data_IF_318855046899
#
_entry.id   IF_318855046899
#
_cell.length_a   1.000
_cell.length_b   1.000
_cell.length_c   1.000
_cell.angle_alpha   90.00
_cell.angle_beta   90.00
_cell.angle_gamma   90.00
#
_symmetry.space_group_name_H-M   'P 1'
#
loop_
_entity.id
_entity.type
_entity.pdbx_description
1 polymer ?
#
# COMPACT_ATOMS: atom_id res chain seq x y z
N UNK A 1 12.48 44.28 14.93
CA UNK A 1 13.32 42.75 14.25
C UNK A 1 13.40 41.78 14.86
N UNK A 2 12.32 41.37 16.37
CA UNK A 2 12.60 40.19 16.94
C UNK A 2 11.38 39.01 16.37
N UNK A 3 10.37 39.96 15.38
CA UNK A 3 9.61 38.78 14.88
C UNK A 3 10.06 37.67 13.94
N UNK A 4 9.60 36.02 14.48
CA UNK A 4 10.36 35.25 13.87
C UNK A 4 10.40 35.06 12.18
N UNK A 5 9.32 35.42 11.89
CA UNK A 5 9.84 35.80 10.01
C UNK A 5 11.05 36.35 9.53
N UNK A 6 11.41 37.74 10.48
CA UNK A 6 12.73 37.93 10.15
C UNK A 6 14.20 37.29 10.70
N UNK A 7 14.04 36.52 11.73
CA UNK A 7 15.16 35.95 12.12
C UNK A 7 14.84 34.38 11.86
N UNK A 8 14.11 34.18 10.72
CA UNK A 8 14.16 32.80 10.18
C UNK A 8 14.35 33.25 8.88
N UNK A 9 14.76 34.37 8.40
CA UNK A 9 14.35 34.53 7.01
C UNK A 9 14.98 35.60 6.27
N UNK A 10 15.66 36.30 7.47
CA UNK A 10 16.30 37.89 7.13
C UNK A 10 17.00 38.53 7.94
N UNK A 11 17.54 38.18 9.71
CA UNK A 11 18.40 38.50 10.45
C UNK A 11 19.64 38.76 10.25
N UNK A 12 20.43 38.37 9.31
CA UNK A 12 21.44 38.68 9.27
C UNK A 12 21.84 39.37 8.44
N UNK A 13 20.78 39.51 7.04
CA UNK A 13 21.37 40.61 6.08
C UNK A 13 21.07 41.67 6.88
N UNK A 14 19.73 42.01 7.60
CA UNK A 14 18.66 43.35 8.02
C UNK A 14 19.70 44.08 8.27
N UNK A 15 20.12 43.28 9.85
CA UNK A 15 21.32 43.56 10.80
C UNK A 15 22.69 44.01 10.08
N UNK A 16 23.33 43.59 8.84
CA UNK A 16 24.27 43.85 8.31
C UNK A 16 24.19 45.08 7.64
N UNK A 17 22.71 45.49 7.49
CA UNK A 17 22.38 46.76 6.31
C UNK A 17 21.94 47.84 7.74
N UNK A 18 22.04 47.89 8.61
CA UNK A 18 21.57 48.59 9.67
C UNK A 18 22.98 49.16 10.72
N UNK A 19 23.52 48.21 10.04
CA UNK A 19 25.16 48.64 10.65
C UNK A 19 25.59 49.66 9.83
N UNK A 20 25.51 49.36 8.57
CA UNK A 20 26.00 49.79 7.72
C UNK A 20 25.51 51.15 7.61
N UNK A 21 24.06 51.87 8.06
CA UNK A 21 23.38 52.77 7.59
C UNK A 21 23.42 53.44 8.81
N UNK A 22 23.82 53.58 9.69
CA UNK A 22 24.17 53.92 10.94
C UNK A 22 23.25 54.05 11.97
N UNK A 23 21.81 53.49 11.93
CA UNK A 23 20.84 54.07 12.23
C UNK A 23 20.63 53.86 13.66
N UNK A 24 19.74 54.67 14.74
CA UNK A 24 19.48 54.51 15.86
C UNK A 24 18.06 53.29 16.50
N UNK A 25 18.20 52.90 17.06
CA UNK A 25 17.72 51.37 17.53
C UNK A 25 15.45 51.84 17.61
N UNK A 26 15.34 53.60 17.60
CA UNK A 26 13.97 53.81 17.56
C UNK A 26 13.73 54.72 16.72
N UNK A 27 14.35 54.71 15.53
CA UNK A 27 13.87 55.49 14.04
C UNK A 27 12.88 54.66 13.29
N UNK A 28 11.92 55.18 12.40
CA UNK A 28 11.27 54.23 11.71
C UNK A 28 11.97 53.65 10.01
N UNK A 29 12.23 52.59 10.25
CA UNK A 29 12.83 51.85 8.98
C UNK A 29 12.39 52.35 8.00
N UNK A 30 12.69 53.62 7.41
CA UNK A 30 11.98 53.70 5.64
C UNK A 30 12.94 53.66 4.68
N UNK A 31 14.05 52.63 4.69
CA UNK A 31 14.50 52.44 3.75
C UNK A 31 14.39 51.40 2.76
N UNK A 32 14.26 52.04 1.07
CA UNK A 32 14.03 51.08 0.36
C UNK A 32 14.55 49.86 0.46
N UNK A 33 16.24 49.36 0.43
CA UNK A 33 16.80 47.86 0.31
C UNK A 33 15.72 47.47 1.60
N UNK A 34 15.47 47.39 2.98
CA UNK A 34 14.94 47.04 4.11
C UNK A 34 13.67 46.39 3.48
N UNK A 35 12.45 47.61 3.09
CA UNK A 35 11.08 46.93 2.62
C UNK A 35 11.60 46.02 1.14
N UNK A 36 12.40 45.94 0.13
CA UNK A 36 12.98 45.08 -0.10
C UNK A 36 12.97 43.44 0.35
N UNK A 37 14.02 43.71 1.36
CA UNK A 37 14.48 42.19 2.42
C UNK A 37 13.43 41.59 3.42
N UNK A 38 12.38 42.89 3.62
CA UNK A 38 11.17 42.00 3.94
C UNK A 38 10.12 41.53 3.17
N UNK A 39 9.98 42.07 1.96
CA UNK A 39 8.85 41.79 1.13
C UNK A 39 9.70 39.69 0.79
N UNK A 40 10.91 39.99 0.20
CA UNK A 40 11.59 38.85 0.12
C UNK A 40 11.61 37.53 1.16
N UNK A 41 11.66 38.15 2.38
CA UNK A 41 11.61 36.89 3.69
C UNK A 41 9.53 36.65 3.23
N UNK A 42 8.67 37.41 3.42
CA UNK A 42 7.38 37.40 3.43
C UNK A 42 6.99 36.40 1.83
N UNK A 43 7.56 36.24 0.92
CA UNK A 43 7.54 35.65 -0.26
C UNK A 43 8.12 34.45 -0.09
N UNK A 44 9.52 34.25 0.68
CA UNK A 44 9.77 33.11 1.33
C UNK A 44 8.93 32.34 2.23
N UNK A 45 8.43 32.87 3.06
CA UNK A 45 7.41 32.27 4.08
C UNK A 45 6.21 31.55 3.40
N UNK A 46 6.08 32.54 2.02
CA UNK A 46 4.59 32.24 1.76
C UNK A 46 4.56 31.05 0.61
N UNK A 47 5.89 30.79 -0.25
CA UNK A 47 6.62 30.30 -0.86
C UNK A 47 6.91 28.15 0.09
N UNK A 48 6.75 28.65 1.13
CA UNK A 48 6.84 27.41 2.08
C UNK A 48 5.93 26.85 2.52
N UNK A 49 5.22 28.01 2.75
CA UNK A 49 3.79 28.01 3.53
C UNK A 49 2.60 27.29 2.45
N UNK A 50 3.10 27.56 1.11
CA UNK A 50 2.62 27.18 -0.40
C UNK A 50 3.16 25.61 -0.43
N UNK A 51 3.99 24.90 -0.27
CA UNK A 51 4.48 24.06 -0.56
C UNK A 51 4.10 22.67 0.41
N UNK A 52 4.34 23.79 1.83
CA UNK A 52 3.54 22.04 3.24
C UNK A 52 2.04 22.10 2.63
N UNK A 53 0.89 23.14 2.45
CA UNK A 53 0.35 22.98 1.79
C UNK A 53 -0.25 22.43 0.73
N UNK A 54 0.60 22.03 -0.06
CA UNK A 54 0.56 21.65 -1.65
C UNK A 54 0.73 19.82 -1.44
N UNK A 55 1.97 19.74 -0.36
CA UNK A 55 2.23 18.01 -0.15
C UNK A 55 1.06 17.51 1.14
N UNK A 56 0.80 18.24 2.05
CA UNK A 56 -0.63 17.92 2.52
C UNK A 56 -2.14 17.51 1.89
N UNK A 57 -1.82 18.36 0.66
CA UNK A 57 -3.25 17.99 -0.65
C UNK A 57 -2.87 16.90 -0.90
N UNK A 58 -1.87 16.91 -1.22
CA UNK A 58 -1.43 15.32 -2.54
C UNK A 58 -1.27 14.00 -1.67
N UNK A 59 -0.91 14.51 -0.31
CA UNK A 59 -1.32 12.95 0.65
C UNK A 59 -2.53 12.92 0.77
N UNK A 60 -3.14 13.93 1.14
CA UNK A 60 -5.01 13.52 1.43
C UNK A 60 -5.79 12.60 -0.51
N UNK A 61 -4.92 13.78 -1.32
CA UNK A 61 -5.87 12.79 -2.58
C UNK A 61 -5.29 11.47 -2.92
N UNK A 62 -4.00 10.78 -2.22
CA UNK A 62 -3.92 9.37 -2.33
C UNK A 62 -4.82 9.18 -1.15
N UNK A 63 -4.61 9.42 0.12
CA UNK A 63 -5.24 8.49 0.89
C UNK A 63 -6.95 8.32 0.37
N UNK A 64 -7.68 9.63 -0.24
CA UNK A 64 -8.93 9.56 -1.01
C UNK A 64 -9.30 8.67 -1.75
N UNK A 65 -8.21 8.20 -2.47
CA UNK A 65 -7.85 7.78 -3.53
C UNK A 65 -8.25 5.77 -2.62
N UNK A 66 -7.19 5.56 -1.88
CA UNK A 66 -7.13 4.71 -1.11
C UNK A 66 -8.63 3.93 -0.80
N UNK A 67 -8.97 5.13 0.16
CA UNK A 67 -10.66 4.87 0.44
C UNK A 67 -11.65 4.94 -0.26
N UNK A 68 -11.48 5.18 -1.66
CA UNK A 68 -12.65 5.09 -2.78
C UNK A 68 -12.43 3.42 -3.25
N UNK A 69 -11.21 2.83 -2.97
CA UNK A 69 -10.70 1.56 -3.93
C UNK A 69 -11.20 0.65 -2.60
N UNK A 70 -11.12 0.67 -1.52
CA UNK A 70 -11.51 -0.25 0.20
C UNK A 70 -13.29 -0.05 -0.37
N UNK A 71 -13.83 1.23 -0.55
CA UNK A 71 -15.28 1.39 -0.24
C UNK A 71 -15.75 0.54 -0.77
N UNK A 72 -15.29 0.98 -2.67
CA UNK A 72 -15.71 -0.18 -3.58
C UNK A 72 -15.35 -1.54 -3.41
N UNK A 73 -14.55 -1.77 -2.78
CA UNK A 73 -14.41 -3.27 -2.61
C UNK A 73 -15.27 -3.63 -1.73
N UNK A 74 -15.42 -3.04 -0.52
CA UNK A 74 -16.85 -3.51 0.64
C UNK A 74 -17.71 -3.26 -0.06
N UNK A 75 -18.60 -2.62 -0.96
CA UNK A 75 -19.50 -2.20 -1.30
C UNK A 75 -19.92 -3.40 -2.69
N UNK A 76 -18.88 -3.83 -2.90
CA UNK A 76 -19.19 -5.11 -3.89
C UNK A 76 -19.35 -6.48 -3.32
N UNK A 77 -18.39 -6.76 -2.22
CA UNK A 77 -18.83 -7.61 -1.36
C UNK A 77 -19.96 -7.57 -0.09
N UNK A 78 -19.83 -6.78 -0.11
CA UNK A 78 -21.82 -6.53 0.37
C UNK A 78 -23.30 -6.60 -0.57
N UNK A 79 -22.71 -6.43 -1.31
CA UNK A 79 -23.91 -6.25 -2.53
C UNK A 79 -24.13 -7.52 -3.54
N UNK A 80 -22.90 -8.45 -3.28
CA UNK A 80 -22.63 -9.56 -4.39
C UNK A 80 -22.94 -10.91 -3.47
N UNK A 81 -24.21 -11.38 -4.12
CA UNK A 81 -24.90 -12.74 -3.55
C UNK A 81 -24.28 -13.38 -3.87
N UNK A 82 -22.89 -13.47 -4.84
CA UNK A 82 -22.23 -15.02 -4.87
C UNK A 82 -20.25 -14.60 -4.96
N UNK A 83 -19.59 -14.93 -3.95
CA UNK A 83 -18.37 -14.66 -4.08
C UNK A 83 -17.22 -15.18 -4.90
N UNK A 84 -17.59 -16.43 -5.18
CA UNK A 84 -17.40 -17.89 -5.51
C UNK A 84 -16.04 -17.08 -6.64
N UNK A 85 -16.76 -16.58 -7.76
CA UNK A 85 -15.64 -16.72 -8.56
C UNK A 85 -14.74 -15.77 -8.58
N UNK A 86 -15.02 -14.64 -7.32
CA UNK A 86 -14.05 -13.92 -7.07
C UNK A 86 -12.39 -14.29 -6.37
N UNK A 87 -13.40 -15.66 -5.24
CA UNK A 87 -12.52 -16.54 -4.46
C UNK A 87 -11.52 -17.43 -5.46
N UNK A 88 -12.54 -17.88 -6.75
CA UNK A 88 -11.82 -18.81 -7.59
C UNK A 88 -10.27 -18.25 -8.00
N UNK A 89 -10.65 -16.84 -8.45
CA UNK A 89 -9.61 -15.72 -9.54
C UNK A 89 -8.65 -15.62 -8.27
N UNK A 90 -9.11 -15.54 -6.90
CA UNK A 90 -7.72 -14.96 -5.82
C UNK A 90 -7.09 -16.70 -5.92
N UNK A 91 -7.56 -17.80 -5.91
CA UNK A 91 -7.02 -18.66 -5.72
C UNK A 91 -6.40 -19.12 -7.03
N UNK A 92 -6.75 -18.71 -8.23
CA UNK A 92 -5.77 -18.83 -9.31
C UNK A 92 -4.51 -18.06 -9.36
N UNK A 93 -4.65 -16.55 -8.55
CA UNK A 93 -3.42 -15.97 -8.37
C UNK A 93 -2.39 -16.05 -7.02
N UNK A 94 -3.19 -16.68 -6.60
CA UNK A 94 -2.48 -17.50 -5.76
C UNK A 94 -1.00 -18.46 -6.23
N UNK A 95 -1.71 -19.85 -6.93
CA UNK A 95 -1.30 -20.15 -7.47
C UNK A 95 0.15 -20.00 -8.33
N UNK A 96 -0.40 -18.84 -9.32
CA UNK A 96 0.58 -18.47 -9.90
C UNK A 96 1.62 -17.84 -9.34
N UNK A 97 1.38 -17.21 -8.46
CA UNK A 97 2.49 -16.46 -7.70
C UNK A 97 3.35 -17.59 -6.81
N UNK A 98 2.52 -18.38 -6.23
CA UNK A 98 3.25 -19.79 -5.99
C UNK A 98 4.54 -20.16 -7.16
N UNK A 99 3.77 -20.27 -8.16
CA UNK A 99 4.83 -21.00 -9.52
C UNK A 99 5.67 -20.19 -9.77
N UNK A 100 5.77 -18.76 -9.75
CA UNK A 100 6.46 -17.67 -9.88
C UNK A 100 7.54 -17.66 -9.15
N UNK A 101 7.20 -18.07 -7.75
CA UNK A 101 8.28 -17.75 -6.44
C UNK A 101 9.15 -18.61 -6.55
N UNK A 102 8.76 -20.35 -6.74
CA UNK A 102 9.56 -21.34 -6.70
C UNK A 102 9.70 -22.81 -7.47
N UNK A 103 9.02 -22.25 -8.62
CA UNK A 103 9.40 -22.34 -10.00
C UNK A 103 9.20 -21.39 -11.49
N UNK A 104 10.20 -20.58 -10.94
CA UNK A 104 10.12 -19.71 -12.37
C UNK A 104 11.12 -19.83 -13.73
N UNK A 105 10.17 -19.92 -14.81
CA UNK A 105 10.80 -20.02 -16.02
C UNK A 105 11.89 -19.71 -16.51
N UNK A 106 12.57 -19.53 -15.85
CA UNK A 106 14.34 -19.05 -15.75
C UNK A 106 15.47 -20.18 -15.34
N UNK A 107 14.38 -21.04 -14.47
CA UNK A 107 15.58 -21.76 -13.75
C UNK A 107 14.83 -23.62 -14.25
N UNK A 108 16.33 -24.11 -14.45
CA UNK A 108 15.51 -25.40 -14.83
C UNK A 108 15.00 -26.31 -13.70
N UNK A 109 13.97 -27.34 -13.61
CA UNK A 109 13.11 -28.02 -13.12
C UNK A 109 13.68 -28.43 -11.70
N UNK A 110 14.87 -29.17 -12.15
CA UNK A 110 16.26 -29.93 -11.18
C UNK A 110 16.50 -28.62 -9.78
N UNK A 111 16.38 -27.26 -10.24
CA UNK A 111 16.97 -26.48 -9.18
C UNK A 111 15.56 -25.43 -8.11
N UNK A 112 14.75 -25.91 -9.04
CA UNK A 112 13.08 -26.30 -7.81
C UNK A 112 13.15 -26.30 -6.69
N UNK A 113 12.97 -25.30 -5.98
CA UNK A 113 12.61 -25.35 -4.51
C UNK A 113 11.64 -26.02 -3.93
N UNK A 114 10.80 -27.08 -4.71
CA UNK A 114 9.73 -27.86 -4.19
C UNK A 114 9.16 -28.38 -3.28
N UNK A 115 9.87 -28.39 -2.27
CA UNK A 115 9.62 -28.52 -0.56
C UNK A 115 9.34 -27.12 -0.02
N UNK A 116 9.85 -26.01 -0.44
CA UNK A 116 9.38 -24.69 0.04
C UNK A 116 8.01 -24.45 -0.98
N UNK A 117 7.90 -25.03 -2.12
CA UNK A 117 6.53 -24.96 -2.77
C UNK A 117 5.72 -25.53 -1.96
N UNK A 118 5.85 -27.08 -1.80
CA UNK A 118 4.78 -27.43 -1.14
C UNK A 118 4.28 -27.45 0.52
N UNK A 119 5.05 -27.01 0.85
CA UNK A 119 4.63 -25.71 2.21
C UNK A 119 3.98 -24.62 2.23
N UNK A 120 4.51 -24.21 1.24
CA UNK A 120 3.45 -22.56 0.96
C UNK A 120 2.29 -23.59 0.47
N UNK A 121 1.93 -24.15 -0.26
CA UNK A 121 1.03 -24.73 -1.12
C UNK A 121 -0.11 -25.29 -0.03
N UNK A 122 0.28 -25.95 0.76
CA UNK A 122 -0.20 -26.36 1.97
C UNK A 122 -0.52 -25.94 3.09
N UNK A 123 -0.10 -24.66 3.41
CA UNK A 123 -0.46 -23.13 3.91
C UNK A 123 -1.84 -22.30 3.15
N UNK A 124 -2.03 -22.07 2.18
CA UNK A 124 -2.96 -21.49 1.64
C UNK A 124 -4.02 -22.34 1.07
N UNK A 125 -3.49 -23.08 -0.01
CA UNK A 125 -4.72 -23.68 -0.42
C UNK A 125 -4.92 -25.62 -0.84
N UNK A 126 -3.77 -26.32 -0.50
CA UNK A 126 -3.55 -27.23 -0.70
C UNK A 126 -3.73 -28.08 0.67
N UNK A 127 -4.61 -29.65 0.62
CA UNK A 127 -4.68 -30.58 1.98
C UNK A 127 -2.75 -31.13 1.86
N UNK A 128 -3.09 -30.52 3.56
CA UNK A 128 -1.76 -31.27 4.17
C UNK A 128 -1.07 -32.61 3.21
N UNK A 129 -0.22 -33.10 3.25
CA UNK A 129 0.76 -33.96 3.24
C UNK A 129 -0.37 -34.94 1.34
N UNK A 130 -0.80 -34.30 0.69
CA UNK A 130 -1.03 -34.42 -0.13
C UNK A 130 -0.22 -34.44 -1.54
N UNK A 131 1.04 -33.82 -1.17
CA UNK A 131 2.00 -33.15 -2.28
C UNK A 131 3.06 -33.61 -1.89
N UNK A 132 3.72 -34.39 -2.84
CA UNK A 132 4.86 -34.84 -2.85
C UNK A 132 6.09 -34.77 -3.84
N UNK A 133 7.31 -34.61 -3.04
CA UNK A 133 8.31 -34.23 -3.65
C UNK A 133 8.89 -35.02 -5.26
N UNK A 134 8.50 -36.30 -4.57
CA UNK A 134 8.63 -37.30 -5.91
C UNK A 134 7.92 -37.38 -7.04
N UNK A 135 6.64 -36.86 -7.02
CA UNK A 135 5.44 -36.43 -7.94
C UNK A 135 5.61 -35.07 -8.51
N UNK A 136 6.02 -34.83 -8.05
CA UNK A 136 6.09 -32.99 -8.84
C UNK A 136 7.29 -32.48 -9.23
N UNK A 137 8.78 -33.19 -9.03
CA UNK A 137 10.02 -33.64 -9.73
C UNK A 137 10.05 -33.93 -11.11
N UNK A 138 8.75 -34.65 -11.41
CA UNK A 138 8.53 -35.49 -12.77
C UNK A 138 7.74 -34.78 -13.65
N UNK A 139 7.03 -33.19 -13.28
CA UNK A 139 5.95 -32.86 -13.80
C UNK A 139 6.55 -31.09 -14.31
N UNK A 140 5.96 -31.42 -15.71
CA UNK A 140 6.73 -30.03 -16.66
C UNK A 140 6.38 -28.74 -15.60
N UNK A 141 6.62 -27.56 -15.70
CA UNK A 141 6.64 -26.70 -15.72
C UNK A 141 4.65 -26.07 -15.64
N UNK A 142 4.18 -26.52 -16.75
CA UNK A 142 2.72 -26.44 -17.03
C UNK A 142 2.36 -27.65 -16.76
N UNK A 143 2.17 -28.71 -16.41
CA UNK A 143 1.91 -29.53 -15.76
C UNK A 143 1.46 -29.79 -14.51
N UNK A 144 2.63 -28.60 -13.78
CA UNK A 144 2.92 -28.56 -12.04
C UNK A 144 1.34 -27.50 -12.32
N UNK A 145 1.27 -26.82 -12.69
CA UNK A 145 0.47 -25.36 -12.80
C UNK A 145 -0.74 -26.17 -12.77
N UNK A 146 -1.29 -26.45 -13.67
CA UNK A 146 -2.39 -27.18 -13.81
C UNK A 146 -2.27 -28.51 -12.37
N UNK A 147 -1.62 -28.98 -12.12
CA UNK A 147 -1.85 -30.29 -11.38
C UNK A 147 -2.33 -29.06 -9.94
N UNK A 148 -1.57 -28.28 -9.36
CA UNK A 148 -1.91 -27.33 -8.61
C UNK A 148 -2.95 -26.43 -8.69
N UNK A 149 -3.34 -26.01 -9.91
CA UNK A 149 -4.66 -25.10 -9.86
C UNK A 149 -6.32 -26.28 -9.41
N UNK A 150 -5.70 -27.87 -10.18
CA UNK A 150 -6.41 -28.75 -9.65
C UNK A 150 -6.63 -28.98 -8.37
N UNK A 151 -6.10 -29.17 -7.65
CA UNK A 151 -5.29 -29.21 -5.94
C UNK A 151 -6.44 -28.70 -5.48
N UNK A 152 -5.96 -27.39 -5.88
CA UNK A 152 -6.84 -25.94 -4.96
C UNK A 152 -8.20 -25.79 -5.48
N UNK A 153 -8.61 -26.73 -6.34
CA UNK A 153 -10.16 -26.47 -7.12
C UNK A 153 -10.87 -27.75 -5.95
N UNK A 154 -10.52 -28.60 -6.05
CA UNK A 154 -10.61 -30.00 -5.59
C UNK A 154 -10.64 -29.56 -4.22
N UNK A 155 -10.11 -28.98 -3.00
CA UNK A 155 -9.93 -29.20 -2.30
C UNK A 155 -10.81 -27.67 -1.84
N UNK A 156 -11.34 -26.93 -2.49
CA UNK A 156 -12.07 -25.68 -2.34
C UNK A 156 -13.91 -26.49 -2.23
N UNK A 157 -13.40 -27.52 -3.56
CA UNK A 157 -15.01 -28.03 -3.76
C UNK A 157 -15.61 -29.12 -2.23
N UNK A 158 -14.24 -29.62 -1.92
CA UNK A 158 -14.62 -30.03 -0.64
C UNK A 158 -14.83 -29.90 0.88
N UNK A 159 -14.56 -28.41 0.53
CA UNK A 159 -14.56 -27.30 1.73
C UNK A 159 -16.41 -26.93 1.93
N UNK A 160 -16.43 -26.66 0.64
CA UNK A 160 -17.81 -26.84 0.18
C UNK A 160 -18.89 -27.31 0.32
N UNK A 161 -18.53 -29.05 -0.25
CA UNK A 161 -19.59 -30.22 0.07
C UNK A 161 -19.99 -30.30 1.38
N UNK A 162 -18.71 -30.24 2.59
CA UNK A 162 -18.51 -30.52 3.95
C UNK A 162 -19.70 -29.74 4.51
N UNK A 163 -19.60 -28.44 4.19
CA UNK A 163 -20.19 -27.20 5.31
C UNK A 163 -21.62 -26.86 4.52
N UNK A 164 -21.79 -26.78 3.48
CA UNK A 164 -23.07 -26.59 2.20
C UNK A 164 -22.90 -25.19 1.28
N UNK A 165 -23.24 -25.12 0.84
CA UNK A 165 -22.85 -24.07 -0.69
C UNK A 165 -23.62 -22.81 0.18
N UNK A 166 -25.17 -23.17 1.24
CA UNK A 166 -25.31 -21.13 1.81
C UNK A 166 -24.62 -21.32 2.86
N UNK A 167 -24.38 -22.19 3.59
CA UNK A 167 -23.05 -21.86 4.86
C UNK A 167 -21.64 -21.50 4.66
N UNK A 168 -21.13 -22.34 3.47
CA UNK A 168 -20.07 -21.56 2.58
C UNK A 168 -20.05 -20.42 2.19
N UNK A 169 -21.41 -19.27 1.27
CA UNK A 169 -21.20 -18.52 0.78
C UNK A 169 -21.42 -17.17 2.35
N UNK A 170 -22.09 -17.64 3.30
CA UNK A 170 -22.00 -16.27 4.42
C UNK A 170 -20.83 -16.32 4.99
N UNK A 171 -19.91 -16.96 4.87
CA UNK A 171 -18.36 -17.29 5.42
C UNK A 171 -17.52 -17.03 4.56
N UNK A 172 -16.94 -16.88 3.71
CA UNK A 172 -16.47 -16.65 2.39
C UNK A 172 -17.05 -14.52 2.79
N UNK A 173 -18.42 -14.08 2.34
CA UNK A 173 -18.86 -12.99 2.77
C UNK A 173 -18.17 -12.35 4.46
N UNK A 174 -18.29 -12.94 4.96
CA UNK A 174 -17.83 -12.98 6.52
C UNK A 174 -16.54 -12.44 6.84
N UNK A 175 -15.31 -13.29 6.28
CA UNK A 175 -14.14 -13.33 5.69
C UNK A 175 -13.72 -12.36 4.77
N UNK A 176 -14.48 -12.45 4.29
CA UNK A 176 -13.63 -11.32 3.18
C UNK A 176 -13.85 -9.82 3.73
N UNK A 177 -15.04 -9.49 4.22
CA UNK A 177 -15.56 -8.37 4.75
C UNK A 177 -14.75 -8.17 5.89
N UNK A 178 -14.31 -9.32 6.95
CA UNK A 178 -13.05 -8.57 7.66
C UNK A 178 -11.87 -8.33 7.35
N UNK A 179 -11.56 -8.86 6.22
CA UNK A 179 -10.50 -8.69 5.60
C UNK A 179 -10.12 -7.47 5.05
N UNK A 180 -11.00 -6.92 4.28
CA UNK A 180 -11.14 -5.72 4.19
C UNK A 180 -11.59 -4.62 5.52
N UNK A 181 -11.94 -4.99 6.09
CA UNK A 181 -12.18 -3.94 7.28
C UNK A 181 -10.63 -3.41 7.99
N UNK A 182 -10.21 -5.19 8.36
CA UNK A 182 -9.15 -4.62 9.27
C UNK A 182 -7.76 -3.74 7.87
N UNK A 183 -8.04 -4.17 6.87
CA UNK A 183 -7.03 -3.13 5.65
C UNK A 183 -7.52 -1.94 5.72
N UNK A 184 -8.78 -1.38 5.85
CA UNK A 184 -9.23 -0.40 6.47
C UNK A 184 -8.48 0.64 7.38
N UNK A 185 -9.02 -0.15 8.83
CA UNK A 185 -8.60 0.54 10.10
C UNK A 185 -6.82 0.53 10.16
N UNK A 186 -6.06 -0.49 9.04
CA UNK A 186 -4.63 -0.14 9.02
C UNK A 186 -3.76 1.28 8.75
N UNK A 187 -4.98 1.82 7.62
CA UNK A 187 -4.62 3.00 6.40
C UNK A 187 -5.13 3.99 7.53
N UNK A 188 -5.40 3.87 8.42
CA UNK A 188 -5.90 4.78 9.95
C UNK A 188 -5.17 5.15 10.92
N UNK A 189 -4.55 3.67 11.15
CA UNK A 189 -3.62 3.50 12.29
C UNK A 189 -2.37 3.77 12.15
N UNK A 190 -1.65 3.86 10.86
CA UNK A 190 -0.11 3.67 10.68
C UNK A 190 0.27 5.39 10.81
N UNK A 191 1.05 5.09 11.86
CA UNK A 191 1.35 6.54 12.31
C UNK A 191 2.27 7.04 10.79
N UNK A 192 2.48 8.03 10.06
CA UNK A 192 2.70 8.69 9.67
C UNK A 192 4.82 9.42 10.20
#
# INVERSE_FOLDING_TARGET
LEDDLMRLFGSDNIAGIMDKLGMEDDEPIEHSLVTKSIENAQKKVEARNFSIRKHVLEYDDVMNQQREVIYSQRHKILHQENLKDTIKEMVDETVERTMTMYAPPEVYSEDWDLQALINYAEDFYAPRGLLTVDYLQNLSREELAEYLQKVADDNYQAREDAIGPELMRELENLVMLKVVDNHCCLLYTSPS
#
